data_IF_859797577628
#
_entry.id   IF_859797577628
#
_cell.length_a   1.000
_cell.length_b   1.000
_cell.length_c   1.000
_cell.angle_alpha   90.00
_cell.angle_beta   90.00
_cell.angle_gamma   90.00
#
_symmetry.space_group_name_H-M   'P 1'
#
loop_
_entity.id
_entity.type
_entity.pdbx_description
1 polymer ?
#
# COMPACT_ATOMS: atom_id res chain seq x y z
N UNK A 1 13.43 -3.92 -0.20
CA UNK A 1 13.41 -3.33 1.15
C UNK A 1 12.69 -2.11 1.95
N UNK A 2 12.47 -1.11 0.79
CA UNK A 2 12.09 0.14 1.46
C UNK A 2 11.02 0.18 1.62
N UNK A 3 9.89 -0.72 1.19
CA UNK A 3 8.27 -0.64 1.23
C UNK A 3 7.63 -0.76 2.34
N UNK A 4 8.17 -2.01 2.57
CA UNK A 4 7.30 -2.61 4.19
C UNK A 4 7.67 -2.25 5.29
N UNK A 5 8.79 -1.25 5.04
CA UNK A 5 9.68 -0.44 6.33
C UNK A 5 8.71 0.43 6.19
N UNK A 6 8.14 1.25 5.48
CA UNK A 6 7.10 2.39 4.82
C UNK A 6 5.80 2.33 5.72
N UNK A 7 5.31 0.76 5.15
CA UNK A 7 3.84 0.55 5.51
C UNK A 7 4.04 0.04 6.97
N UNK A 8 4.85 -0.68 7.72
CA UNK A 8 5.39 -0.50 8.97
C UNK A 8 5.13 0.89 9.72
N UNK A 9 5.91 1.65 9.18
CA UNK A 9 6.07 3.12 10.07
C UNK A 9 4.75 3.93 9.96
N UNK A 10 4.05 3.78 8.54
CA UNK A 10 2.44 3.89 9.06
C UNK A 10 1.66 3.53 10.19
N UNK A 11 1.58 2.26 10.00
CA UNK A 11 0.78 1.65 11.36
C UNK A 11 1.87 1.87 12.84
N UNK A 12 3.06 2.26 12.76
CA UNK A 12 3.33 2.79 13.85
C UNK A 12 2.90 3.92 14.13
N UNK A 13 2.83 5.50 13.51
CA UNK A 13 2.70 6.64 13.71
C UNK A 13 1.31 6.98 13.14
N UNK A 14 -0.15 6.21 13.28
CA UNK A 14 -0.94 6.27 13.96
C UNK A 14 -1.85 7.75 12.18
N UNK A 15 -0.97 7.14 11.37
CA UNK A 15 -1.46 7.92 9.98
C UNK A 15 -2.50 7.41 9.18
N UNK A 16 -2.80 8.45 8.27
CA UNK A 16 -3.30 7.58 6.64
C UNK A 16 -2.07 7.90 5.89
N UNK A 17 -2.29 7.31 4.90
CA UNK A 17 -1.49 6.90 3.90
C UNK A 17 -2.32 6.39 2.54
N UNK A 18 -2.15 6.77 1.26
CA UNK A 18 -2.14 6.00 -0.21
C UNK A 18 -0.82 5.43 -0.43
N UNK A 19 -1.80 4.02 0.01
CA UNK A 19 -1.05 2.77 -0.52
C UNK A 19 -1.33 2.12 -1.85
N UNK A 20 -0.52 1.34 -2.29
CA UNK A 20 -0.72 0.27 -3.50
C UNK A 20 -1.45 -0.66 -2.50
N UNK A 21 -2.56 -1.38 -3.58
CA UNK A 21 -3.51 -2.40 -2.94
C UNK A 21 -2.77 -3.73 -2.23
N UNK A 22 -1.89 -4.04 -3.35
CA UNK A 22 -1.01 -5.74 -2.79
C UNK A 22 -0.24 -5.19 -1.92
N UNK A 23 0.05 -4.14 -1.25
CA UNK A 23 0.87 -3.66 0.11
C UNK A 23 0.06 -3.81 1.12
N UNK A 24 -1.37 -3.60 0.91
CA UNK A 24 -2.52 -3.89 2.06
C UNK A 24 -3.05 -4.67 2.45
N UNK A 25 -2.86 -6.13 1.02
CA UNK A 25 -3.77 -7.35 1.76
C UNK A 25 -3.15 -7.98 2.58
N UNK A 26 -2.34 -8.02 3.32
CA UNK A 26 -1.98 -8.93 4.53
C UNK A 26 -2.96 -8.38 5.76
N UNK A 27 -1.97 -6.58 5.83
CA UNK A 27 -2.69 -5.69 6.91
C UNK A 27 -4.11 -5.81 6.96
N UNK A 28 -5.06 -5.86 5.83
CA UNK A 28 -6.42 -5.99 5.84
C UNK A 28 -7.06 -6.90 6.29
N UNK A 29 -6.64 -8.47 5.98
CA UNK A 29 -6.88 -9.70 6.31
C UNK A 29 -6.43 -9.50 7.88
N UNK A 30 -5.62 -9.02 8.61
CA UNK A 30 -5.37 -9.11 9.79
C UNK A 30 -5.96 -8.36 10.76
N UNK A 31 -6.54 -7.20 10.18
CA UNK A 31 -7.01 -6.15 11.05
C UNK A 31 -6.18 -4.83 11.71
N UNK A 32 -4.81 -5.11 11.16
CA UNK A 32 -3.62 -3.84 11.49
C UNK A 32 -4.05 -2.55 10.68
N UNK A 33 -4.81 -2.99 9.36
CA UNK A 33 -4.96 -1.70 8.28
C UNK A 33 -6.35 -1.67 8.51
N UNK A 34 -7.19 -0.87 8.10
CA UNK A 34 -8.49 -0.41 7.71
C UNK A 34 -8.22 0.97 6.41
N UNK A 35 -8.74 -0.13 5.65
CA UNK A 35 -9.13 1.05 3.60
C UNK A 35 -10.24 2.24 4.50
N UNK A 36 -9.48 3.67 4.49
CA UNK A 36 -10.14 4.48 4.10
C UNK A 36 -10.99 4.75 2.81
N UNK A 37 -12.13 6.36 2.75
CA UNK A 37 -12.52 7.00 1.56
C UNK A 37 -12.72 5.29 0.47
N UNK A 38 -13.20 4.22 0.39
CA UNK A 38 -13.48 3.76 -0.60
C UNK A 38 -13.64 3.77 -1.31
N UNK A 39 -14.80 4.79 -1.72
CA UNK A 39 -15.48 5.21 -3.20
C UNK A 39 -14.29 6.15 -3.73
N UNK A 40 -13.12 6.90 -3.20
CA UNK A 40 -12.32 7.40 -3.66
C UNK A 40 -11.15 6.42 -4.41
N UNK A 41 -11.08 6.09 -5.76
CA UNK A 41 -10.24 5.73 -6.25
C UNK A 41 -8.69 6.46 -6.81
N UNK A 42 -7.64 5.96 -6.54
CA UNK A 42 -6.84 6.56 -7.35
C UNK A 42 -6.50 6.03 -8.65
N UNK A 43 -5.64 6.21 -9.58
CA UNK A 43 -5.90 6.43 -11.06
C UNK A 43 -4.73 4.74 -11.25
N UNK A 44 -5.51 3.50 -11.63
CA UNK A 44 -4.44 2.53 -11.66
C UNK A 44 -3.24 2.82 -12.48
N UNK A 45 -2.18 2.41 -11.84
CA UNK A 45 -1.10 2.20 -12.39
C UNK A 45 -0.04 0.92 -12.98
N UNK A 46 0.52 1.19 -14.20
CA UNK A 46 0.53 -0.24 -14.56
C UNK A 46 1.83 -0.28 -13.96
N UNK A 47 2.90 -1.62 -14.13
CA UNK A 47 4.10 -2.53 -13.38
C UNK A 47 4.41 -2.70 -14.65
N UNK A 48 5.52 -2.20 -15.39
CA UNK A 48 6.37 -3.15 -16.56
C UNK A 48 7.77 -3.58 -15.88
N UNK A 49 8.07 -4.82 -16.60
CA UNK A 49 9.45 -5.39 -16.97
C UNK A 49 10.24 -4.85 -17.98
N UNK A 50 11.01 -4.40 -17.37
CA UNK A 50 12.68 -3.80 -18.04
C UNK A 50 13.59 -4.54 -18.56
N UNK A 51 13.79 -4.51 -19.34
CA UNK A 51 15.06 -5.91 -20.13
C UNK A 51 16.14 -4.73 -20.80
N UNK A 52 17.35 -5.40 -20.33
CA UNK A 52 18.58 -4.58 -21.04
C UNK A 52 18.84 -5.54 -22.29
N UNK A 53 18.96 -4.71 -23.26
CA UNK A 53 19.31 -4.70 -24.24
C UNK A 53 20.66 -5.53 -24.84
#
# INVERSE_FOLDING_TARGET
MHFAQRVRALVVLNGVALLPQFACKQGLANGELVRLFAPWSGIPRLLYALFAG
#
